data_IF_772169388131
#
_entry.id   IF_772169388131
#
_cell.length_a   1.000
_cell.length_b   1.000
_cell.length_c   1.000
_cell.angle_alpha   90.00
_cell.angle_beta   90.00
_cell.angle_gamma   90.00
#
_symmetry.space_group_name_H-M   'P 1'
#
loop_
_entity.id
_entity.type
_entity.pdbx_description
1 polymer ?
#
# COMPACT_ATOMS: atom_id res chain seq x y z
N UNK A 1 24.62 38.73 -3.05
CA UNK A 1 24.02 38.20 -2.48
C UNK A 1 23.94 36.39 -2.68
N UNK A 2 24.76 35.84 -3.39
CA UNK A 2 24.39 34.41 -3.53
C UNK A 2 25.36 33.58 -2.60
N UNK A 3 26.47 33.97 -2.19
CA UNK A 3 27.70 33.58 -1.59
C UNK A 3 26.80 33.12 0.28
N UNK A 4 26.16 33.84 0.87
CA UNK A 4 25.40 33.77 1.94
C UNK A 4 24.69 32.98 1.89
N UNK A 5 23.36 32.71 1.18
CA UNK A 5 22.66 32.03 0.66
C UNK A 5 22.80 30.47 0.72
N UNK A 6 24.29 30.37 -0.05
CA UNK A 6 25.15 28.83 -0.21
C UNK A 6 25.60 28.59 1.12
N UNK A 7 26.35 29.43 1.83
CA UNK A 7 26.59 28.86 2.83
C UNK A 7 26.30 28.36 4.21
N UNK A 8 25.00 29.31 4.45
CA UNK A 8 23.84 28.71 5.06
C UNK A 8 23.07 27.11 4.96
N UNK A 9 23.14 27.04 3.63
CA UNK A 9 22.69 25.92 2.97
C UNK A 9 23.29 24.76 3.30
N UNK A 10 25.05 24.97 3.34
CA UNK A 10 25.64 24.15 3.61
C UNK A 10 25.58 23.37 5.41
N UNK A 11 25.66 24.43 5.78
CA UNK A 11 25.84 24.67 7.42
C UNK A 11 24.46 23.40 8.07
N UNK A 12 23.16 24.01 7.28
CA UNK A 12 22.01 23.03 7.59
C UNK A 12 21.91 21.48 7.36
N UNK A 13 22.69 21.45 6.44
CA UNK A 13 22.96 19.96 6.05
C UNK A 13 24.12 19.17 6.52
N UNK A 14 24.94 20.12 6.78
CA UNK A 14 26.33 19.60 7.77
C UNK A 14 25.33 19.16 9.53
N UNK A 15 24.47 19.89 9.45
CA UNK A 15 24.11 19.65 11.09
C UNK A 15 22.76 18.39 10.90
N UNK A 16 22.15 18.36 9.70
CA UNK A 16 21.46 17.41 9.38
C UNK A 16 21.70 16.08 9.68
N UNK A 17 22.71 16.18 8.59
CA UNK A 17 23.66 14.29 8.11
C UNK A 17 24.27 14.16 9.71
N UNK A 18 24.88 15.41 10.62
CA UNK A 18 25.23 14.51 12.23
C UNK A 18 24.55 14.19 12.78
N UNK A 19 22.49 14.85 12.65
CA UNK A 19 21.54 14.08 13.12
C UNK A 19 21.09 12.84 13.08
N UNK A 20 21.29 12.13 11.29
CA UNK A 20 20.62 11.24 10.70
C UNK A 20 21.81 10.04 10.52
N UNK A 21 22.84 10.49 10.30
CA UNK A 21 24.09 9.36 10.21
C UNK A 21 25.02 9.16 11.29
N UNK A 22 24.88 8.75 12.32
CA UNK A 22 25.82 8.11 13.53
C UNK A 22 27.47 8.19 12.93
N UNK A 23 27.40 7.36 11.86
CA UNK A 23 29.12 6.96 11.51
C UNK A 23 29.52 7.91 10.88
N UNK A 24 28.78 8.65 10.40
CA UNK A 24 29.57 10.27 10.25
C UNK A 24 29.43 11.00 11.01
N UNK A 25 28.73 11.06 11.62
CA UNK A 25 28.97 12.15 13.02
C UNK A 25 30.08 11.52 14.20
N UNK A 26 30.16 10.21 14.33
CA UNK A 26 31.50 9.79 15.19
C UNK A 26 32.98 10.20 13.99
N UNK A 27 32.72 9.85 13.16
CA UNK A 27 34.02 10.66 12.36
C UNK A 27 34.38 11.79 12.39
N UNK A 28 33.20 12.90 12.01
CA UNK A 28 33.36 14.21 12.38
C UNK A 28 33.98 14.85 13.58
N UNK A 29 32.90 14.08 15.07
CA UNK A 29 33.24 14.69 16.04
C UNK A 29 34.92 14.03 16.54
N UNK A 30 35.18 12.87 16.22
CA UNK A 30 36.48 11.91 16.57
C UNK A 30 35.95 11.31 17.74
N UNK A 31 36.92 10.54 17.97
CA UNK A 31 37.21 9.60 19.57
C UNK A 31 38.20 9.75 19.83
N UNK A 32 38.40 8.74 20.58
CA UNK A 32 39.78 8.37 21.20
C UNK A 32 40.99 8.33 20.95
N UNK A 33 40.55 7.71 19.33
CA UNK A 33 41.78 7.33 18.54
C UNK A 33 42.29 8.36 17.55
N UNK A 34 40.90 8.71 17.38
CA UNK A 34 41.04 9.73 15.83
C UNK A 34 40.46 11.21 16.15
N UNK A 35 41.30 12.26 15.69
CA UNK A 35 40.67 13.81 16.03
C UNK A 35 39.75 14.22 15.38
N UNK A 36 38.97 15.00 15.81
CA UNK A 36 37.70 15.57 15.37
C UNK A 36 38.20 16.38 13.83
N UNK A 37 37.24 16.61 12.76
CA UNK A 37 37.34 17.10 11.61
C UNK A 37 37.05 18.20 11.70
N UNK A 38 37.96 19.35 11.39
CA UNK A 38 37.40 20.82 11.55
C UNK A 38 36.35 21.26 10.91
N UNK A 39 35.19 21.81 11.50
CA UNK A 39 34.42 22.55 10.17
C UNK A 39 34.59 22.74 9.08
N UNK A 40 35.47 23.60 8.75
CA UNK A 40 35.87 23.82 7.36
C UNK A 40 35.62 22.90 6.27
N UNK A 41 36.12 21.72 6.94
CA UNK A 41 36.88 20.40 5.86
C UNK A 41 35.11 19.75 6.10
N UNK A 42 34.32 19.84 6.91
CA UNK A 42 33.19 19.31 7.36
C UNK A 42 32.45 20.28 5.85
N UNK A 43 32.45 21.53 6.08
CA UNK A 43 31.81 21.94 4.95
C UNK A 43 31.81 21.60 3.69
N UNK A 44 33.73 21.55 3.45
CA UNK A 44 33.78 21.11 2.29
C UNK A 44 33.45 19.77 1.93
N UNK A 45 33.42 18.99 2.94
CA UNK A 45 32.93 17.67 2.27
C UNK A 45 31.02 17.88 1.78
N UNK A 46 30.22 18.16 2.54
CA UNK A 46 28.83 18.43 2.61
C UNK A 46 28.64 19.14 1.03
N UNK A 47 29.57 20.80 0.87
CA UNK A 47 29.65 21.05 -0.25
C UNK A 47 29.97 19.96 -1.67
N UNK A 48 31.04 18.87 -1.95
CA UNK A 48 31.20 17.93 -2.66
C UNK A 48 29.96 17.14 -2.97
N UNK A 49 29.20 16.41 -1.43
CA UNK A 49 27.85 15.79 -1.88
C UNK A 49 27.00 16.34 -2.31
N UNK A 50 27.07 17.80 -2.19
CA UNK A 50 25.45 18.61 -2.55
C UNK A 50 25.83 18.70 -4.12
N UNK A 51 27.18 18.87 -4.24
CA UNK A 51 27.77 19.19 -5.83
C UNK A 51 27.30 18.67 -6.74
N UNK A 52 27.47 17.42 -6.05
CA UNK A 52 27.50 15.38 -7.03
C UNK A 52 25.64 15.21 -6.56
N UNK A 53 24.98 15.88 -5.44
CA UNK A 53 23.99 15.29 -6.02
C UNK A 53 22.30 15.69 -6.50
N UNK A 54 22.31 14.95 -7.46
CA UNK A 54 21.18 15.39 -8.34
C UNK A 54 19.71 15.07 -7.54
N UNK A 55 18.53 16.13 -7.86
CA UNK A 55 17.43 15.61 -7.23
C UNK A 55 16.65 15.70 -8.29
N UNK A 56 15.94 14.48 -8.92
CA UNK A 56 14.93 14.09 -9.66
C UNK A 56 13.80 14.50 -8.92
N UNK A 57 13.34 15.85 -9.13
CA UNK A 57 11.38 15.93 -8.24
C UNK A 57 10.84 16.10 -9.62
N UNK A 58 11.11 16.12 -10.93
CA UNK A 58 10.29 15.72 -11.66
C UNK A 58 9.39 14.74 -12.40
N UNK A 59 10.36 13.73 -11.52
CA UNK A 59 9.48 12.10 -11.50
C UNK A 59 8.39 11.90 -11.09
N UNK A 60 7.62 11.09 -11.22
CA UNK A 60 6.26 10.72 -10.48
C UNK A 60 6.62 9.51 -9.31
N UNK A 61 6.45 10.03 -8.43
CA UNK A 61 7.24 9.19 -7.00
C UNK A 61 6.41 7.45 -7.47
N UNK A 62 6.97 6.63 -6.87
CA UNK A 62 6.93 5.41 -6.89
C UNK A 62 5.66 4.63 -6.93
N UNK A 63 4.71 5.50 -5.63
CA UNK A 63 3.70 4.94 -5.35
C UNK A 63 2.37 5.07 -6.24
N UNK A 64 3.29 6.46 -7.30
CA UNK A 64 1.84 6.54 -8.17
C UNK A 64 2.30 6.20 -9.55
N UNK A 65 3.43 5.64 -9.44
CA UNK A 65 3.67 4.74 -11.22
C UNK A 65 3.03 4.27 -11.47
N UNK A 66 2.12 2.87 -11.01
CA UNK A 66 1.34 2.28 -10.99
C UNK A 66 -0.27 2.67 -11.93
N UNK A 67 -0.30 4.07 -11.63
CA UNK A 67 -1.50 4.53 -11.97
C UNK A 67 -1.05 5.44 -13.43
N UNK A 68 0.31 6.39 -13.00
CA UNK A 68 0.62 7.22 -13.65
C UNK A 68 1.01 6.52 -15.20
N UNK A 69 1.75 5.51 -15.47
CA UNK A 69 2.76 4.66 -15.94
C UNK A 69 1.86 4.69 -17.16
N UNK A 70 0.48 3.63 -17.24
CA UNK A 70 -0.20 3.45 -18.67
C UNK A 70 -0.46 4.64 -19.48
N UNK A 71 -0.54 5.72 -18.82
CA UNK A 71 -0.99 6.89 -19.55
C UNK A 71 0.13 7.85 -20.21
N UNK A 72 1.29 8.05 -19.35
CA UNK A 72 2.24 8.95 -19.00
C UNK A 72 3.11 8.00 -20.52
N UNK A 73 3.51 6.70 -20.33
CA UNK A 73 4.96 6.09 -20.91
C UNK A 73 4.25 5.19 -21.89
N UNK A 74 3.19 4.62 -21.46
CA UNK A 74 2.48 3.01 -22.66
C UNK A 74 1.98 3.99 -23.74
N UNK A 75 0.72 4.92 -23.30
CA UNK A 75 -0.85 5.43 -24.53
C UNK A 75 0.63 6.34 -25.66
N UNK A 76 1.60 7.17 -25.01
CA UNK A 76 2.66 7.69 -26.39
C UNK A 76 2.90 6.51 -27.37
N UNK A 77 3.31 4.98 -27.14
CA UNK A 77 4.13 4.40 -27.69
C UNK A 77 3.09 3.65 -28.43
N UNK A 78 1.67 3.21 -27.75
CA UNK A 78 0.80 2.82 -28.43
C UNK A 78 0.26 3.79 -29.75
N UNK A 79 0.39 5.21 -29.24
CA UNK A 79 -0.02 6.26 -30.36
C UNK A 79 0.74 5.94 -31.13
N UNK A 80 2.28 6.00 -31.03
CA UNK A 80 3.50 6.49 -32.56
C UNK A 80 3.23 4.98 -32.86
N UNK A 81 2.75 4.03 -32.43
CA UNK A 81 2.66 2.59 -33.04
C UNK A 81 1.08 2.51 -34.03
N UNK A 82 0.33 3.31 -34.06
CA UNK A 82 -1.05 3.21 -34.50
C UNK A 82 -1.79 2.37 -34.36
N UNK A 83 -1.74 1.83 -32.93
CA UNK A 83 -2.41 0.48 -32.23
C UNK A 83 -3.33 1.21 -31.12
N UNK A 84 -4.57 0.76 -31.61
CA UNK A 84 -5.81 0.92 -30.29
C UNK A 84 -5.53 -0.60 -29.29
N UNK A 85 -4.96 -0.08 -28.24
CA UNK A 85 -4.91 -1.37 -26.66
C UNK A 85 -4.58 -0.55 -25.36
N UNK A 86 -5.96 -1.35 -24.57
CA UNK A 86 -5.57 -0.80 -23.02
C UNK A 86 -4.26 -0.56 -22.82
N UNK A 87 -3.57 0.65 -22.66
CA UNK A 87 -2.98 1.10 -22.12
C UNK A 87 -2.43 0.17 -20.76
N UNK A 88 -3.14 0.63 -19.75
CA UNK A 88 -3.04 -0.39 -18.62
C UNK A 88 -2.55 -1.87 -18.81
N UNK A 89 -2.87 -2.92 -19.27
CA UNK A 89 -3.07 -4.08 -20.10
C UNK A 89 -1.40 -4.03 -20.73
N UNK A 90 -0.90 -3.10 -21.41
CA UNK A 90 0.36 -3.05 -22.27
C UNK A 90 1.44 -2.80 -20.97
N UNK A 91 1.12 -1.97 -19.97
CA UNK A 91 1.82 -1.76 -18.83
C UNK A 91 2.17 -3.04 -17.92
N UNK A 92 0.93 -3.78 -17.29
CA UNK A 92 1.00 -4.83 -16.68
C UNK A 92 1.99 -5.81 -17.53
N UNK A 93 1.78 -6.08 -18.83
CA UNK A 93 2.97 -6.98 -19.57
C UNK A 93 4.16 -6.76 -19.47
N UNK A 94 4.65 -5.25 -19.54
CA UNK A 94 6.10 -5.00 -19.44
C UNK A 94 6.48 -5.02 -18.35
N UNK A 95 5.64 -4.93 -16.84
CA UNK A 95 5.92 -4.97 -15.79
C UNK A 95 6.43 -6.33 -15.31
N UNK A 96 5.55 -7.67 -15.62
CA UNK A 96 5.28 -8.70 -15.69
C UNK A 96 7.00 -9.21 -16.39
N UNK A 97 7.10 -8.70 -17.00
CA UNK A 97 8.56 -9.08 -18.13
C UNK A 97 9.75 -8.64 -16.46
N UNK A 98 9.53 -7.59 -15.79
CA UNK A 98 10.42 -7.31 -14.92
C UNK A 98 10.48 -7.85 -13.64
N UNK A 99 9.35 -8.37 -12.76
CA UNK A 99 8.96 -8.71 -12.23
C UNK A 99 9.45 -10.05 -12.44
N UNK A 100 9.30 -10.87 -13.46
CA UNK A 100 9.87 -12.40 -13.42
C UNK A 100 10.86 -12.13 -13.61
N UNK A 101 12.20 -11.49 -14.00
CA UNK A 101 13.42 -11.11 -14.04
C UNK A 101 14.22 -11.25 -12.77
N UNK A 102 13.06 -10.21 -12.00
CA UNK A 102 13.85 -9.72 -10.50
C UNK A 102 13.21 -10.81 -9.49
N UNK A 103 12.05 -11.55 -9.74
CA UNK A 103 11.67 -12.47 -8.34
C UNK A 103 12.69 -13.81 -8.33
N UNK A 104 13.49 -14.63 -9.49
CA UNK A 104 13.73 -15.77 -9.51
C UNK A 104 15.15 -15.43 -8.09
N UNK A 105 14.91 -14.97 -7.37
CA UNK A 105 16.30 -14.72 -6.32
C UNK A 105 16.22 -14.57 -4.86
N UNK A 106 15.05 -14.36 -4.29
CA UNK A 106 15.00 -13.74 -2.69
C UNK A 106 16.32 -12.64 -2.43
N UNK A 107 15.75 -12.56 -1.05
CA UNK A 107 16.90 -11.79 -1.04
C UNK A 107 18.32 -11.72 -1.24
N UNK A 108 18.89 -10.66 -0.82
CA UNK A 108 20.30 -10.98 -1.40
C UNK A 108 20.96 -10.06 -0.44
N UNK A 109 21.95 -10.54 0.52
CA UNK A 109 22.52 -10.35 1.26
C UNK A 109 23.07 -8.75 1.64
N UNK A 110 23.65 -8.44 0.57
CA UNK A 110 24.70 -7.82 0.17
C UNK A 110 24.23 -6.36 -0.88
N UNK A 111 23.48 -6.62 -1.44
CA UNK A 111 22.61 -6.48 -2.60
C UNK A 111 23.64 -5.58 -3.64
N UNK A 112 23.81 -5.86 -5.29
CA UNK A 112 24.48 -6.04 -6.11
C UNK A 112 25.31 -4.85 -6.68
N UNK A 113 25.44 -3.93 -5.87
CA UNK A 113 25.90 -2.50 -6.16
C UNK A 113 27.34 -2.72 -6.30
N UNK A 114 28.32 -3.52 -5.59
CA UNK A 114 29.22 -3.78 -5.88
C UNK A 114 29.89 -4.33 -7.25
N UNK A 115 29.35 -5.34 -7.67
CA UNK A 115 29.12 -5.77 -9.38
C UNK A 115 28.92 -5.00 -10.34
N UNK A 116 28.05 -4.11 -10.24
CA UNK A 116 28.13 -3.18 -10.98
C UNK A 116 28.92 -1.99 -11.49
N UNK A 117 29.23 -1.74 -9.94
CA UNK A 117 30.65 -0.46 -9.69
C UNK A 117 31.80 -1.01 -10.80
N UNK A 118 32.13 -2.08 -10.69
CA UNK A 118 33.06 -2.90 -11.01
C UNK A 118 33.49 -2.74 -12.96
N UNK A 119 32.04 -2.47 -13.61
CA UNK A 119 31.71 -2.27 -14.68
C UNK A 119 32.42 -0.24 -15.32
N UNK A 120 32.63 0.14 -14.04
CA UNK A 120 33.06 1.34 -14.51
C UNK A 120 34.95 1.51 -14.27
N UNK A 121 35.35 0.40 -14.02
CA UNK A 121 36.83 -0.18 -13.63
C UNK A 121 37.57 -0.83 -14.59
N UNK A 122 37.22 -1.47 -15.31
CA UNK A 122 37.98 -2.47 -16.24
C UNK A 122 37.05 -2.74 -16.85
N UNK A 123 38.32 -2.15 -18.49
CA UNK A 123 37.41 -2.29 -19.80
C UNK A 123 38.09 -3.86 -19.67
N UNK A 124 37.92 -4.42 -18.85
CA UNK A 124 38.20 -6.17 -19.11
C UNK A 124 36.63 -6.34 -19.03
N UNK A 125 35.69 -7.75 -19.98
CA UNK A 125 34.86 -8.00 -20.39
C UNK A 125 34.39 -9.19 -18.77
N UNK A 126 33.61 -9.05 -18.59
CA UNK A 126 32.73 -9.82 -17.77
C UNK A 126 33.11 -10.88 -17.68
N UNK A 127 33.51 -11.75 -16.89
CA UNK A 127 33.80 -13.75 -16.56
C UNK A 127 32.41 -13.93 -16.77
N UNK A 128 32.25 -15.11 -18.11
CA UNK A 128 31.39 -16.07 -18.52
C UNK A 128 30.20 -16.06 -18.26
N UNK A 129 30.15 -16.44 -16.33
CA UNK A 129 29.17 -16.43 -15.49
C UNK A 129 28.46 -15.88 -15.27
N UNK A 130 29.65 -14.68 -14.74
CA UNK A 130 28.64 -13.24 -14.42
C UNK A 130 27.90 -12.65 -15.67
N UNK A 131 28.79 -12.57 -16.84
CA UNK A 131 27.63 -12.43 -18.23
C UNK A 131 26.51 -12.53 -18.50
N UNK A 132 26.74 -13.82 -17.88
CA UNK A 132 25.09 -14.97 -18.33
C UNK A 132 24.14 -14.81 -17.31
N UNK A 133 24.90 -14.86 -15.91
CA UNK A 133 23.84 -14.49 -14.52
C UNK A 133 23.64 -13.21 -15.09
N UNK A 134 23.94 -11.80 -15.51
CA UNK A 134 23.90 -10.12 -15.85
C UNK A 134 22.79 -10.16 -17.04
N UNK A 135 23.19 -11.24 -17.98
CA UNK A 135 21.92 -11.28 -19.35
C UNK A 135 20.88 -11.41 -18.66
N UNK A 136 20.46 -12.95 -17.83
CA UNK A 136 19.45 -13.03 -17.30
C UNK A 136 18.71 -12.30 -16.50
N UNK A 137 19.40 -10.76 -16.25
CA UNK A 137 18.66 -9.76 -15.20
C UNK A 137 18.68 -8.52 -15.68
N UNK A 138 19.29 -8.42 -17.59
CA UNK A 138 19.13 -7.03 -18.48
C UNK A 138 17.73 -7.72 -19.05
N UNK A 139 16.96 -6.58 -18.41
CA UNK A 139 15.93 -6.42 -19.36
C UNK A 139 16.59 -5.46 -20.78
N UNK A 140 16.05 -5.77 -22.41
CA UNK A 140 16.13 -5.21 -23.38
C UNK A 140 15.67 -4.31 -24.33
N UNK A 141 15.95 -3.42 -24.69
CA UNK A 141 14.69 -3.02 -25.60
C UNK A 141 13.72 -3.87 -26.62
N UNK A 142 14.12 -4.90 -26.89
CA UNK A 142 14.09 -5.90 -27.60
C UNK A 142 12.62 -6.91 -26.40
N UNK A 143 13.08 -7.26 -25.25
CA UNK A 143 11.95 -7.84 -24.60
C UNK A 143 10.99 -6.80 -24.04
N UNK A 144 10.85 -5.43 -24.44
CA UNK A 144 10.17 -4.70 -23.87
C UNK A 144 9.30 -4.88 -25.31
N UNK A 145 9.50 -4.47 -26.17
CA UNK A 145 9.40 -4.71 -27.74
C UNK A 145 8.02 -5.89 -27.72
N UNK A 146 8.55 -6.62 -26.93
CA UNK A 146 8.25 -8.43 -27.20
C UNK A 146 6.75 -7.90 -26.54
N UNK A 147 6.80 -7.80 -25.51
CA UNK A 147 5.68 -7.80 -24.14
C UNK A 147 4.42 -6.60 -24.67
N UNK A 148 5.11 -5.82 -25.18
CA UNK A 148 4.26 -4.80 -26.28
C UNK A 148 3.43 -5.31 -27.10
N UNK A 149 4.28 -5.98 -27.86
CA UNK A 149 3.27 -6.64 -29.31
C UNK A 149 2.43 -7.82 -28.99
N UNK A 150 2.79 -8.66 -27.60
CA UNK A 150 1.94 -9.61 -27.23
C UNK A 150 0.77 -8.77 -26.70
N UNK A 151 1.05 -8.12 -25.62
CA UNK A 151 -0.52 -7.44 -25.03
C UNK A 151 -1.10 -6.71 -25.56
N UNK A 152 -0.52 -6.19 -27.03
CA UNK A 152 -1.57 -5.58 -28.08
C UNK A 152 -2.31 -6.77 -28.70
N UNK A 153 -1.98 -7.93 -29.25
CA UNK A 153 -2.29 -9.07 -29.59
C UNK A 153 -3.26 -9.74 -28.18
N UNK A 154 -2.98 -9.78 -27.25
CA UNK A 154 -3.54 -10.42 -26.30
C UNK A 154 -4.18 -9.24 -25.00
N UNK A 155 -4.58 -8.59 -24.87
CA UNK A 155 -5.26 -8.24 -23.74
C UNK A 155 -5.69 -8.09 -22.84
N UNK A 156 -6.07 -9.43 -22.63
CA UNK A 156 -6.91 -10.01 -21.79
C UNK A 156 -6.33 -10.68 -20.78
N UNK A 157 -5.28 -11.23 -21.37
CA UNK A 157 -4.22 -12.00 -20.41
C UNK A 157 -3.72 -10.70 -19.24
N UNK A 158 -3.40 -9.69 -19.77
CA UNK A 158 -2.90 -8.69 -19.42
C UNK A 158 -3.66 -7.73 -18.48
N UNK A 159 -5.47 -7.37 -18.23
CA UNK A 159 -6.41 -7.05 -18.03
C UNK A 159 -6.00 -7.13 -16.20
N UNK A 160 -5.97 -5.99 -15.32
CA UNK A 160 -6.50 -6.07 -14.21
C UNK A 160 -7.58 -6.56 -14.11
N UNK A 161 -7.88 -8.06 -13.13
CA UNK A 161 -9.00 -8.79 -12.69
C UNK A 161 -9.44 -7.06 -12.18
N UNK A 162 -10.94 -7.67 -12.88
CA UNK A 162 -11.89 -6.48 -12.62
C UNK A 162 -12.06 -6.46 -11.13
N UNK A 163 -12.09 -4.97 -10.08
CA UNK A 163 -11.84 -5.40 -8.85
C UNK A 163 -13.52 -5.56 -8.41
N UNK A 164 -14.24 -6.72 -7.71
CA UNK A 164 -14.89 -6.97 -7.38
C UNK A 164 -15.62 -5.93 -7.65
N UNK A 165 -17.02 -5.84 -7.08
CA UNK A 165 -17.70 -4.41 -7.25
C UNK A 165 -18.25 -4.56 -5.63
N UNK A 166 -18.18 -3.73 -5.33
CA UNK A 166 -18.62 -3.85 -3.30
C UNK A 166 -20.24 -4.30 -3.55
N UNK A 167 -20.65 -5.18 -3.21
CA UNK A 167 -21.82 -6.09 -2.70
C UNK A 167 -23.02 -5.67 -1.30
N UNK A 168 -22.43 -4.65 -0.55
CA UNK A 168 -22.92 -4.66 0.53
C UNK A 168 -22.95 -3.07 1.02
N UNK A 169 -23.46 -2.93 1.53
CA UNK A 169 -23.30 -1.29 2.72
C UNK A 169 -21.97 -1.22 3.37
N UNK A 170 -21.97 -2.63 3.97
CA UNK A 170 -20.62 -3.09 5.15
C UNK A 170 -19.24 -2.67 4.09
N UNK A 171 -19.20 -3.38 2.89
CA UNK A 171 -17.86 -3.49 1.99
C UNK A 171 -18.23 -1.90 1.43
N UNK A 172 -18.68 -1.15 0.67
CA UNK A 172 -18.60 0.26 0.90
C UNK A 172 -18.08 1.46 1.84
N UNK A 173 -18.54 1.13 2.81
CA UNK A 173 -18.09 1.86 4.13
C UNK A 173 -16.66 1.29 4.84
N UNK A 174 -16.41 0.12 4.68
CA UNK A 174 -15.07 0.18 5.17
C UNK A 174 -14.11 0.42 4.30
N UNK A 175 -14.10 0.32 2.80
CA UNK A 175 -13.37 0.97 1.34
C UNK A 175 -13.32 2.35 1.43
N UNK A 176 -14.22 2.67 2.05
CA UNK A 176 -14.41 4.43 2.33
C UNK A 176 -13.81 4.49 3.52
N UNK A 177 -14.03 3.92 4.61
CA UNK A 177 -13.07 3.97 5.36
C UNK A 177 -10.95 3.67 5.33
N UNK A 178 -10.92 3.17 4.26
CA UNK A 178 -9.51 2.72 3.74
C UNK A 178 -9.08 1.43 4.44
N UNK A 179 -10.27 0.93 5.12
CA UNK A 179 -10.19 -0.73 4.94
C UNK A 179 -9.43 -1.78 4.16
N UNK A 180 -8.31 -2.71 4.64
CA UNK A 180 -7.90 -3.68 3.48
C UNK A 180 -8.66 -4.64 2.97
N UNK A 181 -8.64 -5.04 1.61
CA UNK A 181 -9.70 -6.16 1.14
C UNK A 181 -9.53 -7.37 2.19
N UNK A 182 -8.35 -7.54 3.10
CA UNK A 182 -8.99 -8.45 3.73
C UNK A 182 -9.23 -8.13 4.81
N UNK A 183 -9.58 -7.34 5.16
CA UNK A 183 -10.30 -6.81 6.17
C UNK A 183 -11.38 -6.23 5.96
N UNK A 184 -12.13 -6.33 5.01
CA UNK A 184 -13.19 -6.35 3.92
C UNK A 184 -13.78 -7.91 3.88
N UNK A 185 -13.23 -8.88 3.55
CA UNK A 185 -13.35 -10.16 3.26
C UNK A 185 -13.75 -10.75 4.64
N UNK A 186 -12.83 -10.43 5.88
CA UNK A 186 -13.14 -10.82 7.01
C UNK A 186 -14.52 -10.30 7.66
N UNK A 187 -14.62 -9.12 7.68
CA UNK A 187 -16.07 -8.38 7.91
C UNK A 187 -17.05 -8.85 7.00
N UNK A 188 -17.41 -9.53 6.00
CA UNK A 188 -17.72 -10.29 5.08
C UNK A 188 -18.31 -11.50 6.47
N UNK A 189 -17.51 -12.43 6.13
CA UNK A 189 -17.46 -13.20 6.83
C UNK A 189 -18.00 -13.37 8.66
N UNK A 190 -17.45 -12.21 9.15
CA UNK A 190 -17.78 -12.37 10.56
C UNK A 190 -19.53 -12.08 10.49
N UNK A 191 -19.75 -10.95 9.35
CA UNK A 191 -21.10 -10.54 9.67
C UNK A 191 -22.22 -12.05 9.13
N UNK A 192 -21.87 -12.99 8.12
CA UNK A 192 -21.72 -13.87 8.01
C UNK A 192 -22.59 -14.66 8.78
N UNK A 193 -21.48 -15.20 10.16
CA UNK A 193 -21.21 -15.98 10.95
C UNK A 193 -22.18 -15.95 11.87
N UNK A 194 -22.59 -13.72 12.52
CA UNK A 194 -23.57 -13.63 13.47
C UNK A 194 -24.65 -13.81 13.01
N UNK A 195 -25.17 -13.46 11.56
CA UNK A 195 -26.38 -13.58 11.08
C UNK A 195 -26.85 -15.44 11.77
N UNK A 196 -26.25 -16.55 11.22
CA UNK A 196 -26.24 -17.92 10.90
C UNK A 196 -26.94 -18.45 12.50
N UNK A 197 -25.66 -17.78 13.72
CA UNK A 197 -25.99 -17.75 14.60
C UNK A 197 -27.26 -17.22 15.61
N UNK A 198 -27.52 -16.30 15.11
CA UNK A 198 -28.72 -15.82 15.63
C UNK A 198 -29.90 -16.14 14.62
N UNK A 199 -29.82 -16.66 13.60
CA UNK A 199 -31.14 -17.43 12.62
C UNK A 199 -31.13 -19.08 13.06
N UNK A 200 -30.39 -19.76 13.51
CA UNK A 200 -29.83 -21.14 14.32
C UNK A 200 -30.74 -20.96 15.70
N UNK A 201 -30.45 -19.66 16.22
CA UNK A 201 -31.20 -19.51 17.95
C UNK A 201 -32.49 -19.12 17.74
N UNK A 202 -32.66 -18.11 17.19
CA UNK A 202 -33.91 -17.91 17.27
C UNK A 202 -34.99 -18.40 16.52
N UNK A 203 -34.22 -19.86 16.10
CA UNK A 203 -35.77 -20.99 15.92
C UNK A 203 -36.07 -21.78 17.17
N UNK A 204 -35.39 -21.62 18.13
CA UNK A 204 -35.38 -22.89 19.06
C UNK A 204 -35.56 -22.18 20.43
N UNK A 205 -35.19 -21.25 20.59
CA UNK A 205 -35.15 -19.34 21.63
C UNK A 205 -36.24 -18.69 22.18
N UNK A 206 -37.16 -18.69 22.53
CA UNK A 206 -38.02 -17.41 22.81
C UNK A 206 -37.43 -16.15 23.12
N UNK A 207 -36.25 -16.52 23.97
CA UNK A 207 -35.66 -15.05 24.75
C UNK A 207 -34.59 -14.75 23.82
N UNK A 208 -34.06 -15.22 22.39
CA UNK A 208 -33.09 -15.48 21.92
C UNK A 208 -32.87 -13.94 21.28
N UNK A 209 -34.43 -12.92 20.42
CA UNK A 209 -34.31 -11.52 20.63
C UNK A 209 -34.17 -10.83 21.34
N UNK A 210 -34.74 -11.13 22.72
CA UNK A 210 -34.37 -10.23 23.51
C UNK A 210 -32.60 -9.82 23.82
N UNK A 211 -32.23 -11.24 23.89
CA UNK A 211 -30.40 -11.36 23.79
C UNK A 211 -30.08 -10.67 22.89
N UNK A 212 -30.38 -10.41 21.80
CA UNK A 212 -29.68 -10.33 20.37
C UNK A 212 -30.30 -8.53 20.85
N UNK A 213 -31.38 -7.72 20.93
CA UNK A 213 -31.04 -7.11 21.54
C UNK A 213 -30.41 -6.07 22.50
N UNK A 214 -30.43 -6.60 23.59
CA UNK A 214 -29.19 -6.36 24.68
C UNK A 214 -28.04 -6.72 23.83
N UNK A 215 -27.49 -7.23 23.78
CA UNK A 215 -26.40 -7.53 22.59
C UNK A 215 -25.69 -6.18 21.63
N UNK A 216 -26.82 -5.85 20.70
CA UNK A 216 -26.54 -4.79 20.24
C UNK A 216 -26.81 -3.34 20.67
N UNK A 217 -27.42 -3.39 21.55
CA UNK A 217 -27.41 -2.01 22.66
C UNK A 217 -25.91 -1.77 23.30
N UNK A 218 -25.28 -3.37 23.57
CA UNK A 218 -23.57 -3.40 24.40
C UNK A 218 -22.71 -2.45 22.88
N UNK A 219 -23.24 -3.59 21.78
CA UNK A 219 -22.00 -3.15 20.78
C UNK A 219 -22.32 -1.83 20.51
N UNK A 220 -23.27 -0.93 20.11
CA UNK A 220 -23.54 0.19 19.52
C UNK A 220 -22.92 1.23 20.68
N UNK A 221 -23.25 0.69 22.28
CA UNK A 221 -22.45 1.60 23.27
C UNK A 221 -20.94 1.47 22.92
N UNK A 222 -20.04 0.79 22.99
CA UNK A 222 -19.02 0.26 22.35
C UNK A 222 -17.94 0.89 21.25
N UNK A 223 -19.18 1.14 20.10
CA UNK A 223 -19.11 1.87 19.25
C UNK A 223 -18.65 3.59 19.31
N UNK A 224 -19.92 3.74 20.47
CA UNK A 224 -19.86 5.29 20.69
C UNK A 224 -18.49 5.71 21.85
N UNK A 225 -18.01 5.15 22.63
CA UNK A 225 -17.04 4.90 23.11
C UNK A 225 -15.74 4.88 22.48
N UNK A 226 -15.61 4.12 21.70
CA UNK A 226 -14.37 3.98 20.87
C UNK A 226 -14.44 5.29 19.51
N UNK A 227 -15.45 5.60 19.46
CA UNK A 227 -15.56 7.09 18.20
C UNK A 227 -15.00 8.14 18.60
N UNK A 228 -15.51 8.34 20.55
CA UNK A 228 -15.25 9.66 21.11
C UNK A 228 -14.08 10.49 20.79
N UNK A 229 -12.52 9.64 20.17
CA UNK A 229 -11.64 10.28 20.38
C UNK A 229 -11.41 10.81 18.58
N UNK A 230 -10.86 12.01 18.46
CA UNK A 230 -10.28 12.63 17.45
C UNK A 230 -9.91 11.81 16.09
N UNK A 231 -10.76 11.89 14.70
CA UNK A 231 -10.48 11.26 13.75
C UNK A 231 -10.03 9.64 13.79
N UNK A 232 -10.75 9.22 14.47
CA UNK A 232 -10.25 7.19 14.72
C UNK A 232 -11.02 6.53 13.89
N UNK A 233 -10.60 6.42 12.32
CA UNK A 233 -11.44 6.07 11.36
C UNK A 233 -11.03 5.22 10.83
N UNK A 234 -11.52 3.92 9.78
CA UNK A 234 -10.82 3.23 9.09
C UNK A 234 -10.25 2.05 9.75
N UNK A 235 -9.46 1.33 9.49
CA UNK A 235 -8.70 0.41 10.10
C UNK A 235 -8.36 0.63 11.46
N UNK A 236 -7.80 1.95 11.95
CA UNK A 236 -7.78 2.23 13.02
C UNK A 236 -9.02 2.03 14.03
N UNK A 237 -9.95 2.78 14.18
CA UNK A 237 -11.32 2.57 14.28
C UNK A 237 -11.43 0.71 14.59
N UNK A 238 -11.29 -0.16 13.00
CA UNK A 238 -11.46 -1.49 13.29
C UNK A 238 -10.61 -1.71 14.45
N UNK A 239 -9.32 -1.95 14.37
CA UNK A 239 -8.33 -2.46 15.39
C UNK A 239 -9.08 -1.88 17.10
N UNK A 240 -9.29 -0.45 16.97
CA UNK A 240 -10.24 -0.30 19.09
C UNK A 240 -11.09 -1.19 19.11
N UNK A 241 -12.12 -1.35 18.06
CA UNK A 241 -13.35 -2.24 18.27
C UNK A 241 -12.97 -3.49 18.55
N UNK A 242 -12.03 -4.18 18.10
CA UNK A 242 -11.52 -5.25 17.97
C UNK A 242 -11.00 -5.37 19.30
N UNK A 243 -9.93 -4.61 19.94
CA UNK A 243 -9.38 -4.29 21.46
C UNK A 243 -10.43 -4.46 22.12
N UNK A 244 -11.31 -3.73 21.99
CA UNK A 244 -12.65 -3.19 23.17
C UNK A 244 -13.73 -4.87 23.37
N UNK A 245 -13.75 -5.53 22.06
CA UNK A 245 -14.66 -6.74 22.19
C UNK A 245 -13.78 -7.52 22.64
N UNK A 246 -12.65 -8.11 22.71
CA UNK A 246 -11.74 -8.97 23.15
C UNK A 246 -11.76 -9.04 24.45
N UNK A 247 -11.72 -7.11 24.90
CA UNK A 247 -11.81 -6.96 26.18
C UNK A 247 -12.95 -7.40 27.16
N UNK A 248 -14.11 -7.46 26.98
CA UNK A 248 -15.56 -7.78 27.07
C UNK A 248 -15.16 -9.08 28.18
N UNK A 249 -15.78 -9.44 29.79
CA UNK A 249 -16.00 -10.36 30.36
C UNK A 249 -16.93 -11.14 29.27
N UNK A 250 -16.47 -12.55 29.00
CA UNK A 250 -17.17 -13.64 28.30
C UNK A 250 -18.22 -13.83 29.12
N UNK A 251 -18.86 -13.63 30.05
CA UNK A 251 -19.86 -13.74 31.07
C UNK A 251 -21.11 -12.34 30.42
N UNK A 252 -20.79 -11.55 29.94
CA UNK A 252 -21.91 -10.39 28.93
C UNK A 252 -22.11 -11.00 27.37
N UNK A 253 -21.56 -11.76 27.08
CA UNK A 253 -21.79 -12.34 25.50
C UNK A 253 -22.51 -13.41 26.16
N UNK A 254 -23.60 -13.38 25.02
CA UNK A 254 -24.42 -14.58 24.91
C UNK A 254 -23.83 -16.03 24.87
N UNK A 255 -24.42 -16.99 25.13
CA UNK A 255 -23.89 -18.00 25.65
C UNK A 255 -23.58 -18.84 24.16
N UNK A 256 -22.43 -19.24 23.87
CA UNK A 256 -21.49 -20.18 22.65
C UNK A 256 -21.43 -18.78 21.33
N UNK A 257 -21.40 -17.55 22.28
CA UNK A 257 -20.35 -16.76 21.50
C UNK A 257 -19.02 -16.06 21.96
N UNK A 258 -18.17 -15.87 21.09
CA UNK A 258 -17.11 -15.49 21.32
C UNK A 258 -16.23 -13.96 20.73
N UNK A 259 -15.70 -13.27 21.25
CA UNK A 259 -15.30 -12.10 20.62
C UNK A 259 -15.43 -11.96 19.08
N UNK A 260 -15.24 -13.20 18.51
CA UNK A 260 -15.12 -12.65 16.79
C UNK A 260 -16.38 -12.51 16.58
N UNK A 261 -17.69 -13.56 16.50
CA UNK A 261 -18.68 -13.66 16.64
C UNK A 261 -19.58 -12.43 17.05
N UNK A 262 -19.23 -11.98 17.81
CA UNK A 262 -19.67 -9.78 18.77
C UNK A 262 -19.22 -9.00 17.83
N UNK A 263 -18.09 -9.15 16.92
CA UNK A 263 -16.80 -8.41 16.02
C UNK A 263 -17.96 -8.24 15.09
N UNK A 264 -18.40 -9.87 14.59
CA UNK A 264 -19.57 -9.84 13.49
C UNK A 264 -20.92 -9.20 13.56
N UNK A 265 -21.39 -9.03 14.56
CA UNK A 265 -22.68 -7.89 15.06
C UNK A 265 -22.32 -6.98 15.22
N UNK A 266 -21.13 -5.99 15.27
CA UNK A 266 -21.05 -4.87 14.68
C UNK A 266 -20.85 -4.33 12.95
N UNK A 267 -20.41 -5.41 11.88
CA UNK A 267 -19.94 -5.73 11.02
C UNK A 267 -21.79 -5.57 10.36
N UNK A 268 -22.74 -6.18 11.23
CA UNK A 268 -24.33 -6.30 11.08
C UNK A 268 -25.25 -5.17 11.03
N UNK A 269 -24.44 -4.08 12.72
CA UNK A 269 -24.96 -2.80 12.82
C UNK A 269 -24.22 -2.02 11.37
N UNK A 270 -22.91 -1.97 11.08
CA UNK A 270 -22.62 -1.08 9.96
C UNK A 270 -23.10 -1.06 8.85
N UNK A 271 -23.46 -2.35 8.53
CA UNK A 271 -24.35 -2.80 7.19
C UNK A 271 -25.86 -2.52 6.96
N UNK A 272 -26.61 -1.88 8.79
CA UNK A 272 -27.96 -1.36 8.84
C UNK A 272 -27.67 0.33 8.87
N UNK A 273 -26.51 0.69 8.70
CA UNK A 273 -26.16 1.86 9.19
C UNK A 273 -26.18 2.55 10.61
N UNK A 274 -26.05 1.72 11.41
CA UNK A 274 -26.00 2.21 13.19
C UNK A 274 -24.33 2.73 13.07
N UNK A 275 -23.41 1.70 12.62
CA UNK A 275 -22.16 2.36 13.01
C UNK A 275 -21.29 2.84 11.59
N UNK A 276 -20.39 3.81 11.51
CA UNK A 276 -19.60 3.96 10.51
C UNK A 276 -18.35 3.97 10.68
N UNK A 277 -17.35 3.33 9.96
CA UNK A 277 -15.91 3.84 9.84
C UNK A 277 -15.32 4.70 8.43
N UNK A 278 -16.05 5.56 8.51
CA UNK A 278 -15.94 6.98 7.51
C UNK A 278 -16.80 7.71 8.24
N UNK A 279 -16.64 9.30 7.44
CA UNK A 279 -17.65 10.32 7.78
C UNK A 279 -18.83 9.49 7.40
N UNK A 280 -19.98 10.13 7.37
CA UNK A 280 -20.81 9.59 6.97
C UNK A 280 -21.12 10.10 5.26
N UNK A 281 -21.59 9.12 4.40
CA UNK A 281 -22.48 9.47 2.83
C UNK A 281 -23.26 9.11 2.50
N UNK A 282 -24.09 9.11 1.41
CA UNK A 282 -24.79 8.11 1.00
C UNK A 282 -24.77 7.07 0.31
N UNK A 283 -24.77 6.23 1.08
CA UNK A 283 -23.88 4.33 0.88
C UNK A 283 -24.65 3.75 -0.57
N UNK A 284 -26.00 4.07 -0.72
CA UNK A 284 -27.34 3.61 -1.34
C UNK A 284 -27.06 4.55 -2.65
N UNK A 285 -26.71 5.94 -2.83
CA UNK A 285 -26.24 6.43 -3.71
C UNK A 285 -24.65 5.59 -4.87
N UNK A 286 -23.86 5.55 -3.83
CA UNK A 286 -22.70 4.77 -4.54
C UNK A 286 -22.88 2.96 -4.76
N UNK A 287 -23.81 2.18 -4.14
CA UNK A 287 -23.90 1.06 -4.64
C UNK A 287 -24.98 1.47 -6.05
N UNK A 288 -25.78 2.51 -6.30
CA UNK A 288 -26.59 2.67 -7.28
C UNK A 288 -25.98 3.17 -8.75
N UNK A 289 -24.85 4.55 -8.62
CA UNK A 289 -23.94 4.49 -9.60
C UNK A 289 -22.72 3.43 -9.89
N UNK A 290 -22.34 2.60 -9.33
CA UNK A 290 -21.95 1.09 -9.45
C UNK A 290 -22.76 0.08 -10.36
N UNK A 291 -23.85 0.25 -10.26
CA UNK A 291 -25.13 -0.42 -10.88
C UNK A 291 -25.29 -0.31 -12.54
N UNK A 292 -25.81 1.45 -12.67
CA UNK A 292 -25.55 1.73 -13.27
C UNK A 292 -24.71 1.94 -14.97
N UNK A 293 -23.09 1.82 -14.65
CA UNK A 293 -22.07 1.95 -15.39
C UNK A 293 -22.48 0.04 -15.89
N UNK A 294 -23.34 -0.71 -15.57
CA UNK A 294 -23.71 -2.12 -16.33
C UNK A 294 -24.30 -1.90 -17.63
N UNK A 295 -25.32 -1.05 -17.67
CA UNK A 295 -26.05 -1.21 -19.00
C UNK A 295 -25.59 -0.32 -20.02
N UNK A 296 -24.72 0.74 -20.01
CA UNK A 296 -24.14 1.48 -21.32
C UNK A 296 -23.10 0.66 -21.90
N UNK A 297 -22.62 -0.45 -21.76
CA UNK A 297 -21.66 -1.26 -22.67
C UNK A 297 -22.33 -2.71 -23.12
N UNK A 298 -23.27 -2.97 -23.68
CA UNK A 298 -23.92 -3.72 -24.15
C UNK A 298 -24.29 -3.02 -26.02
#
# INVERSE_FOLDING_TARGET
>A
MTEFAHNTVVEKLRDAIGAYCKSTKLRWTGDDEAPAVPDRERDAETARFLAALTIDHERIHRDHVEYAAPTMFVQPVLDKMGVSAPAAAVWKAVLDVFRSRMRGRGPVSAGELPTILQRGYTFQGFPSDLARMLSRRSITMLDIQQAIEVAVNRPIGYQQLPVLRPSSRLEVKLEAGGCSVNTLERAMSLRSDYRDYWSGRESGDPMARMERRRLERLLQRICDQTTDGPNLLGTLLWRRLEEAINSLDPSVLPAGMDPELAMGGICDLTDRCKVWFSHRFDVDAVLAADSVGEGTRS
#
